data_IF_127075980062
#
_entry.id   IF_127075980062
#
_cell.length_a   1.000
_cell.length_b   1.000
_cell.length_c   1.000
_cell.angle_alpha   90.00
_cell.angle_beta   90.00
_cell.angle_gamma   90.00
#
_symmetry.space_group_name_H-M   'P 1'
#
loop_
_entity.id
_entity.type
_entity.pdbx_description
1 polymer ?
#
# COMPACT_ATOMS: atom_id res chain seq x y z
N UNK A 1 -23.01 -1.13 14.86
CA UNK A 1 -22.98 -0.05 13.89
C UNK A 1 -24.19 -1.06 12.80
N UNK A 2 -24.69 -0.30 11.62
CA UNK A 2 -25.75 -1.19 11.44
C UNK A 2 -24.27 -1.62 9.80
N UNK A 3 -24.61 -2.74 9.91
CA UNK A 3 -23.72 -3.44 8.68
C UNK A 3 -24.36 -3.98 7.28
N UNK A 4 -23.99 -4.22 6.22
CA UNK A 4 -24.16 -4.64 5.60
C UNK A 4 -23.94 -6.05 4.63
N UNK A 5 -24.07 -7.06 3.79
CA UNK A 5 -23.19 -8.11 3.53
C UNK A 5 -22.30 -7.17 2.00
N UNK A 6 -21.19 -7.14 1.83
CA UNK A 6 -20.31 -7.31 0.37
C UNK A 6 -19.28 -8.48 -0.08
N UNK A 7 -19.58 -8.37 -1.13
CA UNK A 7 -18.50 -9.23 -1.97
C UNK A 7 -17.77 -8.35 -2.68
N UNK A 8 -16.26 -8.97 -2.57
CA UNK A 8 -15.21 -7.94 -2.88
C UNK A 8 -13.83 -8.43 -3.80
N UNK A 9 -13.30 -8.03 -5.00
CA UNK A 9 -11.72 -8.02 -5.37
C UNK A 9 -10.64 -7.63 -4.64
N UNK A 10 -9.62 -7.31 -3.82
CA UNK A 10 -8.74 -7.29 -3.42
C UNK A 10 -7.93 -6.71 -4.95
N UNK A 11 -7.51 -5.34 -4.88
CA UNK A 11 -6.58 -4.99 -6.04
C UNK A 11 -5.13 -4.29 -5.49
N UNK A 12 -3.96 -4.43 -5.71
CA UNK A 12 -2.64 -4.14 -5.01
C UNK A 12 -1.56 -3.49 -5.79
N UNK A 13 -1.20 -2.27 -5.42
CA UNK A 13 -0.06 -1.39 -6.51
C UNK A 13 0.95 -0.91 -5.84
N UNK A 14 1.85 -1.60 -6.70
CA UNK A 14 3.63 -1.76 -6.30
C UNK A 14 4.07 -0.94 -7.72
N UNK A 15 4.90 -0.58 -6.65
CA UNK A 15 6.08 1.02 -7.55
C UNK A 15 7.40 -0.17 -8.07
N UNK A 16 7.38 -0.05 -9.00
CA UNK A 16 8.76 0.06 -9.41
C UNK A 16 9.23 0.79 -10.82
N UNK A 17 10.61 1.25 -10.19
CA UNK A 17 11.01 2.13 -10.84
C UNK A 17 10.27 3.61 -10.90
N UNK A 18 10.03 4.28 -11.99
CA UNK A 18 9.09 5.52 -12.30
C UNK A 18 7.81 5.41 -12.81
N UNK A 19 7.46 3.80 -12.30
CA UNK A 19 6.41 3.01 -13.00
C UNK A 19 5.26 2.46 -11.86
N UNK A 20 4.48 1.89 -11.95
CA UNK A 20 3.53 1.24 -10.91
C UNK A 20 2.94 -0.08 -11.44
N UNK A 21 2.81 -1.58 -10.75
CA UNK A 21 1.91 -2.23 -11.59
C UNK A 21 0.88 -2.29 -10.64
N UNK A 22 -0.52 -2.67 -11.47
CA UNK A 22 -1.72 -3.25 -10.36
C UNK A 22 -1.76 -4.66 -10.84
N UNK A 23 -2.19 -5.27 -9.46
CA UNK A 23 -2.56 -6.81 -9.38
C UNK A 23 -4.06 -6.86 -8.99
N UNK A 24 -4.91 -8.06 -9.47
CA UNK A 24 -6.02 -8.09 -8.50
C UNK A 24 -5.94 -9.45 -8.03
N UNK A 25 -6.44 -9.74 -6.80
CA UNK A 25 -6.25 -11.16 -6.39
C UNK A 25 -7.54 -12.11 -6.26
N UNK A 26 -7.37 -12.77 -6.62
CA UNK A 26 -8.19 -14.31 -6.58
C UNK A 26 -7.91 -15.13 -5.59
N UNK A 27 -9.44 -15.44 -4.90
CA UNK A 27 -10.48 -15.45 -5.19
C UNK A 27 -10.87 -14.16 -4.64
N UNK A 28 -12.76 -14.06 -5.23
CA UNK A 28 -13.13 -12.91 -4.63
C UNK A 28 -13.55 -13.55 -2.71
N UNK A 29 -13.78 -12.39 -2.18
CA UNK A 29 -13.79 -12.46 -0.78
C UNK A 29 -15.31 -12.00 -0.12
N UNK A 30 -15.54 -12.31 0.83
CA UNK A 30 -16.68 -12.10 1.44
C UNK A 30 -16.59 -11.22 2.69
N UNK A 31 -17.41 -10.35 3.17
CA UNK A 31 -17.40 -9.71 4.65
C UNK A 31 -18.35 -8.64 4.48
N UNK A 32 -18.65 -8.01 6.21
CA UNK A 32 -19.47 -6.91 6.19
C UNK A 32 -18.71 -5.49 6.81
N UNK A 33 -19.51 -4.80 5.72
CA UNK A 33 -19.18 -3.38 5.85
C UNK A 33 -20.34 -2.42 6.49
N UNK A 34 -19.92 -1.31 7.07
CA UNK A 34 -20.59 -0.26 8.11
C UNK A 34 -21.97 0.45 6.49
N UNK A 35 -23.12 0.51 7.11
CA UNK A 35 -23.46 1.38 6.16
C UNK A 35 -23.30 2.84 5.92
N UNK A 36 -23.08 2.89 7.00
CA UNK A 36 -22.37 4.49 7.42
C UNK A 36 -20.88 4.93 7.69
N UNK A 37 -20.38 5.84 7.36
CA UNK A 37 -19.00 5.91 8.18
C UNK A 37 -19.14 6.11 9.67
N UNK A 38 -18.04 5.62 10.27
CA UNK A 38 -17.69 5.67 11.52
C UNK A 38 -17.19 6.49 12.04
N UNK A 39 -16.10 7.39 10.49
CA UNK A 39 -15.05 8.30 11.05
C UNK A 39 -15.68 9.35 9.81
N UNK A 40 -15.96 10.20 10.10
CA UNK A 40 -16.81 11.89 8.97
C UNK A 40 -15.65 12.99 9.77
N UNK A 41 -14.90 13.08 10.56
CA UNK A 41 -14.18 14.38 10.91
C UNK A 41 -12.77 14.05 10.10
N UNK A 42 -12.30 13.43 9.20
CA UNK A 42 -11.26 13.60 8.13
C UNK A 42 -12.23 14.28 7.13
N UNK A 43 -10.85 15.04 6.74
CA UNK A 43 -10.90 16.56 5.40
C UNK A 43 -11.66 15.91 4.44
N UNK A 44 -11.10 14.34 3.53
CA UNK A 44 -11.21 14.53 2.34
C UNK A 44 -11.50 13.30 1.95
N UNK A 45 -11.66 12.76 3.15
CA UNK A 45 -12.31 10.86 3.12
C UNK A 45 -12.99 10.39 4.50
N UNK A 46 -14.24 9.43 4.27
CA UNK A 46 -15.40 9.06 4.39
C UNK A 46 -14.61 7.90 5.26
N UNK A 47 -14.69 7.53 6.23
CA UNK A 47 -14.36 5.90 6.67
C UNK A 47 -15.05 4.79 7.31
N UNK A 48 -14.97 4.07 6.57
CA UNK A 48 -16.17 3.01 6.85
C UNK A 48 -15.20 1.55 7.51
N UNK A 49 -15.88 0.98 8.51
CA UNK A 49 -15.67 -0.40 9.27
C UNK A 49 -15.87 -1.50 8.76
N UNK A 50 -14.70 -2.18 7.82
CA UNK A 50 -15.28 -3.53 7.56
C UNK A 50 -14.85 -4.60 7.91
N UNK A 51 -15.49 -5.66 8.02
CA UNK A 51 -15.04 -6.74 8.74
C UNK A 51 -14.82 -8.15 7.71
N UNK A 52 -14.05 -8.76 7.39
CA UNK A 52 -13.24 -9.83 6.90
C UNK A 52 -14.48 -11.24 7.20
N UNK A 53 -14.23 -11.59 6.17
CA UNK A 53 -15.17 -12.89 6.69
C UNK A 53 -14.09 -14.14 7.80
N UNK A 54 -13.06 -14.01 7.69
CA UNK A 54 -12.17 -14.59 9.04
C UNK A 54 -12.22 -13.64 9.84
N UNK A 55 -12.85 -12.22 10.10
CA UNK A 55 -13.10 -11.65 11.53
C UNK A 55 -11.89 -10.50 11.46
N UNK A 56 -10.99 -10.81 10.61
CA UNK A 56 -10.16 -9.06 10.56
C UNK A 56 -10.79 -8.20 10.01
N UNK A 57 -10.30 -6.67 10.85
CA UNK A 57 -10.90 -5.56 10.64
C UNK A 57 -9.95 -5.21 10.02
N UNK A 58 -10.49 -4.14 9.13
CA UNK A 58 -10.04 -2.83 8.50
C UNK A 58 -10.76 -1.81 7.93
N UNK A 59 -9.89 -0.51 8.19
CA UNK A 59 -10.65 0.54 7.59
C UNK A 59 -11.24 0.89 5.77
N UNK A 60 -12.14 0.70 5.41
CA UNK A 60 -12.49 1.18 3.82
C UNK A 60 -12.33 2.82 4.20
N UNK A 61 -11.97 3.37 2.98
CA UNK A 61 -12.01 4.87 2.70
C UNK A 61 -12.53 5.05 1.65
N UNK A 62 -12.86 6.00 1.54
CA UNK A 62 -13.93 6.74 0.22
C UNK A 62 -13.38 7.86 0.12
N UNK A 63 -13.21 8.90 -1.03
CA UNK A 63 -12.79 10.09 -1.06
C UNK A 63 -14.56 11.16 -1.12
N UNK A 64 -14.54 11.84 -0.14
CA UNK A 64 -15.77 12.51 0.06
C UNK A 64 -16.19 13.43 -1.32
N UNK A 65 -15.18 14.13 -2.07
CA UNK A 65 -14.89 15.12 -2.96
C UNK A 65 -15.80 14.74 -3.83
N UNK A 66 -15.63 12.86 -4.10
CA UNK A 66 -15.96 12.26 -5.42
C UNK A 66 -17.23 11.03 -4.97
N UNK A 67 -17.66 10.93 -3.83
CA UNK A 67 -19.27 10.20 -3.34
C UNK A 67 -20.23 10.08 -3.84
N UNK A 68 -20.33 11.17 -5.45
CA UNK A 68 -21.63 10.63 -5.84
C UNK A 68 -21.07 10.43 -7.75
N UNK A 69 -19.13 10.77 -7.43
CA UNK A 69 -19.18 10.47 -9.03
C UNK A 69 -19.23 8.34 -9.58
N UNK A 70 -18.69 8.48 -10.65
CA UNK A 70 -19.00 7.07 -11.06
C UNK A 70 -17.76 6.46 -10.57
N UNK A 71 -17.80 4.85 -10.98
CA UNK A 71 -16.85 4.39 -10.37
C UNK A 71 -15.13 4.50 -10.94
N UNK A 72 -15.34 4.62 -12.24
CA UNK A 72 -14.20 4.70 -12.62
C UNK A 72 -13.77 6.23 -12.22
N UNK A 73 -14.02 7.09 -12.32
CA UNK A 73 -13.60 8.34 -11.76
C UNK A 73 -13.02 7.95 -10.14
N UNK A 74 -13.73 7.52 -9.40
CA UNK A 74 -13.75 7.47 -8.56
C UNK A 74 -12.56 6.20 -7.81
N UNK A 75 -12.39 5.26 -9.00
CA UNK A 75 -11.38 4.46 -8.85
C UNK A 75 -10.23 4.90 -8.76
N UNK A 76 -9.78 5.65 -10.00
CA UNK A 76 -8.26 6.49 -9.97
C UNK A 76 -8.16 7.41 -9.26
N UNK A 77 -8.74 7.24 -8.58
CA UNK A 77 -8.83 8.58 -7.61
C UNK A 77 -8.06 8.09 -5.60
N UNK A 78 -9.02 6.42 -5.89
CA UNK A 78 -8.67 5.51 -4.76
C UNK A 78 -6.87 4.79 -5.09
N UNK A 79 -6.58 4.59 -6.70
CA UNK A 79 -5.83 4.23 -7.28
C UNK A 79 -4.49 4.68 -6.37
N UNK A 80 -4.41 6.50 -7.25
CA UNK A 80 -3.36 7.25 -6.58
C UNK A 80 -3.57 7.22 -5.10
N UNK A 81 -3.91 7.24 -4.20
CA UNK A 81 -3.71 7.38 -3.13
C UNK A 81 -2.89 5.71 -2.42
N UNK A 82 -3.71 4.89 -3.23
CA UNK A 82 -2.50 3.11 -3.64
C UNK A 82 -1.03 3.26 -3.49
N UNK A 83 -1.13 4.34 -4.80
CA UNK A 83 0.59 4.65 -5.79
C UNK A 83 1.22 5.27 -4.38
N UNK A 84 0.51 6.25 -3.93
CA UNK A 84 1.43 7.13 -2.61
C UNK A 84 1.79 6.21 -1.53
N UNK A 85 0.60 5.19 -0.89
CA UNK A 85 1.14 4.43 -0.16
C UNK A 85 2.61 3.70 -0.19
N UNK A 86 1.99 3.31 -1.57
CA UNK A 86 3.16 1.63 -1.82
C UNK A 86 4.72 2.93 -2.28
N UNK A 87 4.58 4.00 -3.10
CA UNK A 87 5.62 4.59 -2.92
C UNK A 87 6.43 4.69 -0.96
N UNK A 88 5.79 5.21 -0.29
CA UNK A 88 6.49 5.40 1.22
C UNK A 88 6.60 4.04 1.56
N UNK A 89 6.14 2.82 1.54
CA UNK A 89 6.85 2.19 1.36
C UNK A 89 8.16 1.48 0.87
N UNK A 90 8.32 1.52 -0.75
CA UNK A 90 9.56 1.20 -0.97
C UNK A 90 10.93 2.36 -0.45
N UNK A 91 10.25 3.54 -0.15
CA UNK A 91 11.37 4.94 0.11
C UNK A 91 12.00 4.40 1.91
N UNK A 92 10.79 3.87 2.73
CA UNK A 92 11.14 3.43 3.92
C UNK A 92 12.05 2.05 3.70
N UNK A 93 11.45 1.12 3.01
CA UNK A 93 12.45 0.12 3.23
C UNK A 93 14.12 0.37 2.81
N UNK A 94 13.96 0.95 1.76
CA UNK A 94 15.17 1.82 0.95
C UNK A 94 16.21 2.89 2.20
N UNK A 95 15.47 3.68 3.05
CA UNK A 95 15.93 4.22 3.97
C UNK A 95 16.38 3.32 5.23
N UNK A 96 15.57 2.01 5.46
CA UNK A 96 16.17 1.49 6.60
C UNK A 96 17.81 0.50 6.18
N UNK A 97 17.63 0.59 4.56
CA UNK A 97 18.53 -0.66 4.13
C UNK A 97 19.68 0.50 3.99
N UNK A 98 19.75 2.03 4.00
CA UNK A 98 20.74 3.14 3.52
C UNK A 98 20.76 3.42 4.92
N UNK A 99 20.22 2.92 6.43
CA UNK A 99 20.59 3.24 7.40
C UNK A 99 21.58 2.04 8.38
N UNK A 100 21.05 1.13 7.88
CA UNK A 100 21.85 -0.50 8.20
C UNK A 100 23.12 -0.30 7.97
N UNK A 101 23.36 0.15 6.75
CA UNK A 101 24.25 -0.13 6.19
C UNK A 101 25.60 1.11 6.42
N UNK A 102 25.10 2.01 6.69
CA UNK A 102 25.41 3.47 7.47
C UNK A 102 26.17 3.48 8.72
N UNK A 103 27.75 3.35 8.53
CA UNK A 103 28.78 3.37 9.73
C UNK A 103 28.75 1.67 10.43
N UNK A 104 29.93 1.30 10.98
CA UNK A 104 30.43 0.11 11.02
C UNK A 104 29.21 -1.40 11.80
N UNK A 105 28.38 -0.88 12.09
CA UNK A 105 27.21 -1.39 13.13
C UNK A 105 25.81 -0.97 12.40
N UNK A 106 25.76 -0.03 11.57
CA UNK A 106 24.66 0.46 11.14
C UNK A 106 24.08 1.58 12.20
N UNK A 107 23.31 2.19 11.71
CA UNK A 107 22.84 3.71 12.45
C UNK A 107 21.69 3.23 12.65
N UNK A 108 21.06 3.46 14.58
CA UNK A 108 19.43 3.41 14.70
C UNK A 108 18.63 4.16 14.04
N UNK A 109 17.95 3.71 14.36
CA UNK A 109 16.52 4.42 13.60
C UNK A 109 15.11 4.09 14.38
N UNK A 110 14.27 5.01 13.85
CA UNK A 110 12.99 4.39 14.91
C UNK A 110 12.41 3.48 14.10
N UNK A 111 11.99 2.43 14.75
CA UNK A 111 10.82 1.64 13.67
C UNK A 111 9.48 2.23 13.50
N UNK A 112 9.56 2.53 12.43
CA UNK A 112 8.66 2.91 11.10
C UNK A 112 8.03 1.47 10.19
N UNK A 113 6.93 1.30 10.29
CA UNK A 113 6.14 0.68 9.48
C UNK A 113 5.35 1.11 8.25
N UNK A 114 4.70 0.69 7.12
CA UNK A 114 3.46 1.17 6.37
C UNK A 114 2.50 0.07 6.70
N UNK A 115 1.44 0.97 6.69
CA UNK A 115 0.02 0.25 6.76
C UNK A 115 0.02 -0.35 5.57
N UNK A 116 -0.01 -1.74 5.55
CA UNK A 116 -0.68 -2.69 4.56
C UNK A 116 -1.67 -2.04 3.86
N UNK A 117 -1.97 -1.62 2.96
CA UNK A 117 -2.72 -0.55 1.82
C UNK A 117 -2.71 -1.68 0.42
N UNK A 118 -4.19 -1.95 0.45
CA UNK A 118 -4.96 -2.24 -0.86
C UNK A 118 -6.20 -1.21 -1.27
N UNK A 119 -6.97 -2.08 -2.60
CA UNK A 119 -7.80 -1.11 -2.90
C UNK A 119 -8.85 -2.61 -2.56
N UNK A 120 -10.42 -2.24 -2.30
CA UNK A 120 -11.38 -3.56 -2.11
C UNK A 120 -12.15 -2.91 -3.45
N UNK A 121 -12.46 -3.28 -4.50
CA UNK A 121 -13.44 -3.51 -5.40
C UNK A 121 -14.71 -3.87 -5.11
N UNK A 122 -15.72 -3.05 -4.34
CA UNK A 122 -17.15 -3.64 -4.63
C UNK A 122 -17.66 -4.33 -5.82
N UNK A 123 -18.51 -5.86 -5.72
CA UNK A 123 -19.10 -6.00 -7.25
C UNK A 123 -20.25 -6.42 -6.29
N UNK A 124 -21.44 -6.32 -7.34
CA UNK A 124 -22.71 -7.00 -7.87
C UNK A 124 -22.83 -7.82 -8.16
N UNK A 125 -23.37 -9.01 -8.00
CA UNK A 125 -24.00 -10.10 -9.08
C UNK A 125 -25.68 -9.71 -9.09
N UNK A 126 -25.92 -9.48 -10.33
CA UNK A 126 -27.38 -9.51 -11.12
C UNK A 126 -28.07 -10.68 -10.44
N UNK A 127 -27.78 -11.45 -10.00
CA UNK A 127 -28.35 -13.05 -9.54
C UNK A 127 -27.38 -13.77 -8.45
N UNK A 128 -28.02 -14.41 -7.89
CA UNK A 128 -27.37 -15.14 -6.40
C UNK A 128 -25.81 -15.44 -7.04
N UNK A 129 -25.03 -14.67 -6.26
CA UNK A 129 -23.71 -14.71 -6.03
C UNK A 129 -22.74 -16.51 -6.23
N UNK A 130 -21.95 -16.25 -7.32
CA UNK A 130 -22.19 -17.80 -7.69
C UNK A 130 -21.34 -18.66 -6.35
N UNK A 131 -22.09 -19.85 -6.30
CA UNK A 131 -21.97 -20.49 -4.71
C UNK A 131 -20.11 -20.39 -4.25
N UNK A 132 -19.85 -19.63 -3.22
CA UNK A 132 -19.06 -19.17 -2.97
C UNK A 132 -17.81 -20.32 -3.48
N UNK A 133 -17.00 -20.07 -4.70
CA UNK A 133 -15.69 -21.45 -5.52
C UNK A 133 -15.58 -21.99 -4.26
N UNK A 134 -16.41 -23.35 -3.92
CA UNK A 134 -15.99 -24.64 -2.57
C UNK A 134 -14.50 -24.69 -3.26
N UNK A 135 -13.71 -24.46 -1.61
CA UNK A 135 -12.47 -24.67 -1.98
C UNK A 135 -12.39 -25.88 -2.50
N UNK A 136 -11.00 -26.32 -3.79
CA UNK A 136 -11.05 -27.47 -4.53
C UNK A 136 -10.64 -28.04 -3.52
N UNK A 137 -10.96 -29.39 -3.39
CA UNK A 137 -10.97 -30.48 -2.68
C UNK A 137 -9.06 -30.98 -2.88
N UNK A 138 -8.43 -30.65 -1.93
CA UNK A 138 -6.65 -30.98 -1.88
C UNK A 138 -6.75 -32.91 -2.16
N UNK A 139 -6.92 -33.13 -3.16
CA UNK A 139 -7.15 -34.68 -3.75
C UNK A 139 -5.54 -35.40 -3.19
N UNK A 140 -5.59 -35.33 -2.23
CA UNK A 140 -4.45 -36.29 -1.75
C UNK A 140 -4.77 -38.06 -1.80
N UNK A 141 -3.87 -38.61 -3.02
CA UNK A 141 -4.03 -39.99 -3.37
C UNK A 141 -4.60 -39.81 -5.26
N UNK A 142 -4.27 -40.31 -6.22
CA UNK A 142 -3.52 -42.21 -5.95
C UNK A 142 -2.31 -42.21 -7.30
N UNK A 143 -1.67 -43.38 -7.35
CA UNK A 143 -1.09 -44.26 -7.68
C UNK A 143 -1.34 -44.42 -9.43
N UNK A 144 -0.74 -44.87 -10.26
CA UNK A 144 -0.60 -45.27 -11.38
C UNK A 144 -0.73 -46.71 -11.81
N UNK A 145 -2.22 -47.03 -12.58
CA UNK A 145 -2.10 -48.28 -12.76
C UNK A 145 -2.81 -48.29 -14.43
N UNK A 146 -2.89 -49.56 -14.95
CA UNK A 146 -2.65 -49.31 -16.40
C UNK A 146 -3.60 -50.50 -17.26
N UNK A 147 -3.86 -49.64 -18.04
CA UNK A 147 -4.80 -50.52 -19.81
C UNK A 147 -5.80 -51.56 -19.49
N UNK A 148 -7.01 -51.17 -20.35
CA UNK A 148 -7.20 -51.73 -21.64
C UNK A 148 -8.75 -51.36 -21.63
N UNK A 149 -9.21 -50.97 -23.05
CA UNK A 149 -9.80 -51.42 -24.07
C UNK A 149 -10.93 -51.16 -24.09
N UNK A 150 -11.42 -50.83 -25.48
CA UNK A 150 -13.13 -51.08 -25.93
C UNK A 150 -14.23 -50.30 -25.56
N UNK A 151 -14.83 -49.11 -26.13
CA UNK A 151 -15.66 -49.43 -27.22
C UNK A 151 -17.12 -48.13 -27.23
N UNK A 152 -17.43 -48.04 -28.34
CA UNK A 152 -18.61 -47.34 -28.75
C UNK A 152 -19.13 -45.84 -28.68
N UNK A 153 -18.72 -45.72 -29.78
CA UNK A 153 -20.05 -44.15 -30.15
C UNK A 153 -21.04 -43.88 -29.70
N UNK A 154 -21.14 -42.76 -28.89
CA UNK A 154 -22.70 -41.76 -28.68
C UNK A 154 -22.14 -40.74 -29.57
N UNK A 155 -23.29 -39.89 -30.46
CA UNK A 155 -23.05 -38.85 -30.40
C UNK A 155 -22.95 -37.19 -30.10
N UNK A 156 -22.19 -36.84 -30.14
CA UNK A 156 -22.40 -35.63 -28.38
C UNK A 156 -23.80 -34.94 -28.46
N UNK A 157 -24.30 -35.18 -27.39
CA UNK A 157 -25.50 -34.60 -26.63
C UNK A 157 -25.08 -33.03 -26.67
N UNK A 158 -26.09 -31.94 -27.26
CA UNK A 158 -25.72 -30.43 -27.24
C UNK A 158 -25.59 -30.17 -26.25
N UNK A 159 -24.10 -29.93 -25.88
CA UNK A 159 -23.61 -29.21 -24.52
C UNK A 159 -23.99 -27.56 -24.79
N UNK A 160 -25.20 -26.87 -23.73
CA UNK A 160 -25.92 -26.05 -23.71
C UNK A 160 -24.78 -25.17 -23.77
N UNK A 161 -24.21 -24.19 -24.27
CA UNK A 161 -23.41 -23.48 -24.70
C UNK A 161 -23.82 -22.72 -23.13
N UNK A 162 -22.74 -22.34 -22.49
CA UNK A 162 -23.09 -21.61 -21.57
C UNK A 162 -23.66 -20.49 -21.72
N UNK A 163 -24.55 -20.38 -20.92
CA UNK A 163 -25.65 -19.08 -20.57
C UNK A 163 -24.04 -18.23 -20.06
N UNK A 164 -24.34 -17.08 -21.45
CA UNK A 164 -23.78 -15.75 -21.16
C UNK A 164 -22.98 -15.53 -19.94
N UNK A 165 -22.19 -15.63 -19.47
CA UNK A 165 -21.26 -15.29 -17.94
C UNK A 165 -21.97 -13.98 -17.73
N UNK A 166 -22.55 -13.36 -17.08
CA UNK A 166 -22.87 -12.27 -16.89
C UNK A 166 -21.45 -11.69 -16.03
N UNK A 167 -21.23 -10.69 -16.62
CA UNK A 167 -19.40 -9.96 -16.11
C UNK A 167 -20.56 -9.38 -14.94
N UNK A 168 -19.19 -9.49 -13.57
CA UNK A 168 -19.77 -8.80 -12.59
C UNK A 168 -19.65 -7.38 -12.41
N UNK A 169 -21.32 -7.12 -11.80
CA UNK A 169 -21.07 -5.37 -12.04
C UNK A 169 -20.12 -4.33 -10.84
N UNK A 170 -19.18 -3.91 -11.31
CA UNK A 170 -17.95 -3.18 -9.78
C UNK A 170 -19.02 -1.95 -9.74
N UNK A 171 -18.99 -1.77 -8.18
CA UNK A 171 -19.81 -0.55 -8.08
C UNK A 171 -19.12 0.58 -7.29
N UNK A 172 -18.11 -0.07 -6.35
CA UNK A 172 -17.11 1.16 -5.53
C UNK A 172 -16.21 0.75 -5.70
N UNK A 173 -15.39 1.58 -5.26
CA UNK A 173 -13.91 1.55 -4.61
C UNK A 173 -13.09 1.90 -3.61
N UNK A 174 -12.48 1.38 -2.59
CA UNK A 174 -11.85 1.40 -1.23
C UNK A 174 -10.68 1.54 -0.85
N UNK A 175 -10.37 2.46 -0.58
CA UNK A 175 -8.76 2.20 0.04
C UNK A 175 -8.51 1.34 1.65
N UNK A 176 -8.28 0.68 1.83
CA UNK A 176 -8.48 -0.09 2.46
C UNK A 176 -7.28 -0.71 3.68
N UNK A 177 -6.67 -0.58 4.73
CA UNK A 177 -5.52 -0.35 5.74
C UNK A 177 -6.26 -1.47 6.63
N UNK A 178 -5.35 -2.17 7.64
CA UNK A 178 -5.54 -2.28 8.95
C UNK A 178 -6.35 -1.46 9.87
N UNK A 179 -7.15 -2.14 10.52
CA UNK A 179 -8.05 -1.40 11.41
C UNK A 179 -7.24 -0.97 12.90
N UNK A 180 -6.48 0.22 13.55
CA UNK A 180 -5.70 0.25 14.28
C UNK A 180 -6.50 0.45 16.03
N UNK A 181 -5.95 -0.32 16.66
CA UNK A 181 -6.82 -0.76 18.32
C UNK A 181 -6.91 1.13 18.88
N UNK A 182 -7.76 0.99 19.74
CA UNK A 182 -8.16 2.31 20.03
C UNK A 182 -6.91 2.63 21.19
N UNK A 183 -6.38 1.64 21.77
CA UNK A 183 -4.66 2.03 22.58
C UNK A 183 -3.81 2.79 21.73
N UNK A 184 -4.07 2.67 20.19
CA UNK A 184 -3.14 3.10 19.50
C UNK A 184 -3.46 5.04 19.11
N UNK A 185 -2.20 5.69 18.76
CA UNK A 185 -2.00 7.15 19.49
C UNK A 185 -1.50 7.66 18.22
N UNK A 186 -2.54 8.80 17.73
CA UNK A 186 -2.21 9.16 16.35
C UNK A 186 -0.88 10.33 16.42
N UNK A 187 0.09 10.06 15.66
CA UNK A 187 1.17 11.27 15.86
C UNK A 187 1.48 12.00 14.53
N UNK A 188 1.10 12.57 14.51
CA UNK A 188 1.77 13.50 13.07
C UNK A 188 3.61 14.03 13.26
N UNK A 189 4.38 13.46 12.39
CA UNK A 189 5.46 14.42 12.51
C UNK A 189 5.82 15.58 11.37
N UNK A 190 5.30 15.29 10.47
CA UNK A 190 5.43 16.70 9.25
C UNK A 190 3.50 17.26 9.06
N UNK A 191 3.41 18.37 8.61
CA UNK A 191 2.42 18.97 7.59
C UNK A 191 2.39 18.73 5.70
N UNK A 192 1.07 19.03 5.77
CA UNK A 192 2.21 18.86 3.62
C UNK A 192 2.64 20.39 3.45
N UNK A 193 2.94 21.32 4.12
CA UNK A 193 4.22 22.70 4.29
C UNK A 193 5.02 22.96 5.07
N UNK A 194 5.32 21.91 6.30
CA UNK A 194 5.50 22.01 7.26
C UNK A 194 6.71 20.56 7.58
N UNK A 195 7.81 20.54 7.26
CA UNK A 195 8.48 19.22 7.56
C UNK A 195 9.73 19.80 8.31
N UNK A 196 10.26 18.98 9.16
CA UNK A 196 11.44 19.47 9.71
C UNK A 196 11.56 19.53 11.17
N UNK A 197 12.28 20.01 12.21
CA UNK A 197 12.80 20.48 13.53
C UNK A 197 11.63 19.83 14.48
N UNK A 198 11.14 18.52 14.29
CA UNK A 198 10.28 17.27 14.92
C UNK A 198 11.62 17.08 16.06
N UNK A 199 11.14 17.01 17.16
CA UNK A 199 12.04 16.51 18.67
C UNK A 199 11.81 15.27 18.80
N UNK A 200 12.85 14.62 19.55
CA UNK A 200 13.13 13.21 20.00
C UNK A 200 13.24 12.48 18.89
N UNK A 201 13.87 11.04 19.49
CA UNK A 201 13.97 10.01 18.22
C UNK A 201 13.30 10.23 16.84
N UNK A 202 11.93 9.61 17.32
CA UNK A 202 10.86 9.21 16.07
C UNK A 202 10.67 10.35 15.47
N UNK A 203 10.80 11.90 15.65
CA UNK A 203 10.31 12.71 15.09
C UNK A 203 12.12 13.04 14.41
N UNK A 204 13.07 13.05 14.43
CA UNK A 204 14.28 13.03 13.94
C UNK A 204 14.46 12.11 13.13
N UNK A 205 14.38 10.91 13.15
CA UNK A 205 13.68 9.78 12.34
C UNK A 205 12.85 10.53 10.98
N UNK A 206 12.14 10.98 11.43
CA UNK A 206 10.90 10.94 10.37
C UNK A 206 11.50 12.06 9.19
N UNK A 207 11.77 13.11 10.37
CA UNK A 207 12.79 14.52 9.40
C UNK A 207 13.97 13.89 8.53
N UNK A 208 14.69 12.68 8.42
CA UNK A 208 15.61 12.31 8.08
C UNK A 208 14.98 11.15 6.88
N UNK A 209 13.93 10.89 7.33
CA UNK A 209 13.33 9.75 6.12
C UNK A 209 12.50 11.17 4.79
N UNK A 210 11.94 11.74 5.37
CA UNK A 210 11.56 12.99 4.16
C UNK A 210 12.95 13.41 3.96
N UNK A 211 13.86 14.04 4.22
CA UNK A 211 14.78 14.45 3.38
C UNK A 211 15.65 13.42 2.93
N UNK A 212 15.56 11.91 3.00
CA UNK A 212 16.29 11.13 2.27
C UNK A 212 15.57 10.85 1.25
N UNK A 213 14.29 10.76 1.11
CA UNK A 213 13.37 10.27 0.10
C UNK A 213 13.58 11.52 -1.77
N UNK A 214 13.78 12.96 -0.48
CA UNK A 214 14.26 13.21 -1.56
C UNK A 214 16.10 13.33 -2.43
N UNK A 215 16.33 12.88 -1.24
CA UNK A 215 18.22 12.58 -1.73
C UNK A 215 18.19 11.36 -2.25
N UNK A 216 17.21 10.29 -2.16
CA UNK A 216 17.34 8.99 -2.82
C UNK A 216 16.69 9.22 -4.17
N UNK A 217 16.25 9.83 -4.29
CA UNK A 217 14.88 10.25 -6.31
C UNK A 217 15.88 11.39 -6.69
N UNK A 218 16.72 12.26 -5.90
CA UNK A 218 17.16 13.45 -7.18
C UNK A 218 16.34 14.48 -6.97
N UNK A 219 15.56 14.47 -6.48
CA UNK A 219 14.47 15.43 -6.02
C UNK A 219 13.46 15.16 -7.35
N UNK A 220 13.30 13.60 -6.99
CA UNK A 220 11.92 13.90 -7.83
C UNK A 220 11.08 13.78 -6.94
N UNK A 221 10.90 12.97 -5.90
CA UNK A 221 10.14 12.77 -4.77
C UNK A 221 10.57 13.50 -3.46
N UNK A 222 9.54 13.74 -2.76
CA UNK A 222 9.39 14.42 -1.62
C UNK A 222 8.23 13.72 -0.71
N UNK A 223 8.40 13.05 0.71
CA UNK A 223 7.39 12.42 1.11
C UNK A 223 6.87 13.74 2.05
N UNK A 224 5.96 14.13 2.47
CA UNK A 224 5.72 15.07 3.07
C UNK A 224 4.10 14.50 3.82
N UNK A 225 3.74 15.05 5.22
CA UNK A 225 2.65 15.06 5.89
C UNK A 225 2.54 13.33 6.28
N UNK A 226 3.72 13.01 6.87
CA UNK A 226 4.32 12.03 7.70
C UNK A 226 3.29 11.44 9.04
N UNK A 227 2.84 10.53 9.00
CA UNK A 227 1.87 10.36 10.41
C UNK A 227 1.91 8.95 10.20
N UNK A 228 1.57 8.65 11.85
CA UNK A 228 1.45 7.81 11.61
C UNK A 228 0.28 7.20 13.52
N UNK A 229 0.20 5.92 13.58
CA UNK A 229 -0.38 5.61 14.60
C UNK A 229 0.74 4.62 15.58
N UNK A 230 1.20 4.99 16.76
CA UNK A 230 2.25 4.54 17.60
C UNK A 230 1.00 3.71 19.20
N UNK A 231 1.16 2.36 18.69
CA UNK A 231 0.18 1.39 19.71
C UNK A 231 1.50 1.03 20.98
N UNK A 232 0.69 1.21 21.90
CA UNK A 232 1.71 1.12 23.50
C UNK A 232 2.08 -0.70 23.44
N UNK A 233 1.04 -1.66 22.63
CA UNK A 233 1.04 -2.64 23.13
C UNK A 233 1.92 -3.19 21.98
N UNK A 234 2.61 -2.87 20.43
CA UNK A 234 3.16 -3.45 19.54
C UNK A 234 4.72 -2.68 19.77
N UNK A 235 5.74 -2.95 20.37
CA UNK A 235 7.38 -2.90 20.66
C UNK A 235 7.97 -3.68 20.02
N UNK A 236 8.79 -3.09 19.88
CA UNK A 236 10.56 -3.64 19.38
C UNK A 236 10.95 -4.64 20.68
N UNK A 237 11.90 -5.50 20.33
CA UNK A 237 12.26 -6.02 21.50
C UNK A 237 13.42 -5.45 22.59
N UNK A 238 13.59 -3.98 22.48
CA UNK A 238 14.07 -3.06 22.90
C UNK A 238 12.95 -1.82 23.71
N UNK A 239 11.70 -2.87 24.16
CA UNK A 239 10.10 -2.27 24.29
C UNK A 239 9.99 -0.55 24.08
N UNK A 240 10.94 -0.43 22.71
CA UNK A 240 10.08 0.83 21.82
C UNK A 240 8.76 0.97 21.50
N UNK A 241 8.09 1.58 21.12
CA UNK A 241 6.91 1.63 20.57
C UNK A 241 6.72 1.87 19.25
N UNK A 242 6.39 0.98 18.32
CA UNK A 242 6.56 0.67 16.86
C UNK A 242 5.34 1.74 16.31
N UNK A 243 5.79 2.42 15.36
CA UNK A 243 5.20 3.39 14.59
C UNK A 243 4.69 3.34 13.15
N UNK A 244 3.20 2.65 12.83
CA UNK A 244 2.66 2.24 11.63
C UNK A 244 2.29 3.85 10.87
N UNK A 245 3.23 3.92 9.77
CA UNK A 245 3.15 5.40 9.10
C UNK A 245 1.64 5.10 8.19
N UNK A 246 0.96 6.13 7.73
CA UNK A 246 -0.50 5.90 6.99
C UNK A 246 -0.63 7.14 6.26
N UNK A 247 -1.46 7.22 5.44
CA UNK A 247 -2.21 8.49 4.65
C UNK A 247 -0.88 9.19 4.29
N UNK A 248 0.53 9.08 4.21
CA UNK A 248 1.46 10.21 3.75
C UNK A 248 1.40 10.70 2.11
N UNK A 249 1.44 11.77 2.13
CA UNK A 249 1.45 12.52 1.07
C UNK A 249 2.66 12.80 0.75
N UNK A 250 3.07 13.27 -0.80
CA UNK A 250 3.93 12.93 -2.25
C UNK A 250 4.33 14.52 -2.55
N UNK A 251 5.34 15.19 -2.76
CA UNK A 251 5.29 15.49 -3.79
C UNK A 251 6.15 14.94 -4.97
N UNK A 252 5.94 15.09 -6.54
CA UNK A 252 7.18 14.25 -7.23
C UNK A 252 6.47 14.83 -8.73
N UNK A 253 7.82 15.21 -8.86
CA UNK A 253 7.97 16.30 -10.35
C UNK A 253 7.87 15.27 -12.06
N UNK A 254 7.62 13.67 -11.62
CA UNK A 254 7.31 12.89 -12.57
C UNK A 254 6.00 13.04 -12.91
N UNK A 255 5.10 12.39 -13.95
CA UNK A 255 4.17 12.43 -14.39
C UNK A 255 3.48 11.53 -14.65
N UNK A 256 2.77 11.43 -13.47
CA UNK A 256 1.43 10.26 -13.10
C UNK A 256 0.27 10.39 -13.25
N UNK A 257 -0.36 11.43 -14.01
CA UNK A 257 -1.39 11.96 -14.10
C UNK A 257 -1.58 13.15 -13.16
N UNK A 258 -1.92 14.44 -13.38
CA UNK A 258 -1.78 15.38 -12.76
C UNK A 258 -2.70 16.01 -11.71
N UNK A 259 -3.59 15.18 -11.22
CA UNK A 259 -4.58 15.89 -10.23
C UNK A 259 -4.42 14.81 -8.84
N UNK A 260 -3.22 14.32 -8.46
CA UNK A 260 -3.04 13.78 -7.20
C UNK A 260 -3.23 14.56 -6.38
N UNK A 261 -3.95 14.90 -5.18
CA UNK A 261 -4.70 15.68 -4.52
C UNK A 261 -3.66 15.84 -3.14
N UNK A 262 -2.87 17.22 -3.15
CA UNK A 262 -2.11 17.82 -2.36
C UNK A 262 -0.68 17.92 -2.97
N UNK A 263 -0.88 16.96 -3.80
CA UNK A 263 1.03 17.17 -5.05
C UNK A 263 0.85 18.41 -5.44
N UNK A 264 1.72 19.19 -4.78
CA UNK A 264 2.74 20.60 -5.32
C UNK A 264 4.00 20.51 -6.03
N UNK A 265 4.24 19.67 -6.50
CA UNK A 265 5.18 18.94 -7.49
C UNK A 265 6.48 19.57 -7.25
N UNK A 266 7.03 20.16 -7.76
CA UNK A 266 8.46 20.80 -7.55
C UNK A 266 8.77 22.51 -6.56
N UNK A 267 7.38 22.46 -6.77
CA UNK A 267 7.15 23.95 -5.62
C UNK A 267 6.67 23.53 -3.90
N UNK A 268 6.55 22.02 -4.08
CA UNK A 268 6.31 21.57 -2.47
C UNK A 268 7.65 21.04 -2.14
N UNK A 269 8.42 20.63 -2.87
CA UNK A 269 9.83 20.17 -2.81
C UNK A 269 10.63 21.13 -2.90
N UNK A 270 10.74 22.55 -3.44
CA UNK A 270 11.73 23.88 -3.28
C UNK A 270 10.92 24.64 -1.59
N UNK A 271 9.65 24.58 -1.40
CA UNK A 271 9.27 24.82 -0.38
C UNK A 271 9.74 24.16 0.95
N UNK A 272 10.22 22.55 0.88
CA UNK A 272 10.80 21.83 1.81
C UNK A 272 12.05 22.44 2.07
N UNK A 273 12.75 22.46 1.31
CA UNK A 273 14.41 22.72 1.16
C UNK A 273 14.75 23.95 1.66
N UNK A 274 13.33 25.20 1.61
CA UNK A 274 13.63 26.25 2.34
C UNK A 274 13.60 26.26 4.07
N UNK A 275 12.98 25.37 3.95
CA UNK A 275 12.18 24.97 5.58
C UNK A 275 12.86 24.07 6.39
N UNK A 276 13.68 23.11 5.70
CA UNK A 276 14.68 21.62 6.26
C UNK A 276 15.27 22.27 6.83
N UNK A 277 15.67 21.88 7.84
CA UNK A 277 17.03 21.87 8.63
C UNK A 277 17.90 20.52 9.25
N UNK A 278 18.71 20.04 8.53
CA UNK A 278 19.29 18.92 8.63
C UNK A 278 19.34 18.56 10.42
N UNK A 279 18.88 17.70 11.19
CA UNK A 279 18.87 17.58 12.32
C UNK A 279 20.13 16.14 12.59
N UNK A 280 19.79 16.11 14.08
CA UNK A 280 21.04 14.61 14.33
C UNK A 280 20.42 13.86 13.26
N UNK A 281 20.22 12.96 13.27
CA UNK A 281 19.78 11.71 12.62
C UNK A 281 20.08 12.32 11.02
N UNK A 282 19.66 13.50 10.47
CA UNK A 282 20.25 13.30 9.34
C UNK A 282 21.83 13.59 8.63
N UNK A 283 22.77 14.05 9.83
CA UNK A 283 23.55 14.32 10.11
C UNK A 283 24.28 13.13 10.26
N UNK A 284 24.12 12.39 10.74
CA UNK A 284 24.54 11.01 11.67
C UNK A 284 24.48 10.14 10.27
N UNK A 285 23.63 9.92 9.25
CA UNK A 285 23.33 9.19 8.56
C UNK A 285 23.76 9.96 6.81
N UNK A 286 24.46 11.11 6.92
CA UNK A 286 25.58 11.45 5.83
C UNK A 286 24.42 12.34 4.97
N UNK A 287 23.29 12.57 5.37
CA UNK A 287 22.50 13.22 4.17
C UNK A 287 22.85 14.66 3.63
N UNK A 288 23.08 15.11 5.27
CA UNK A 288 23.33 16.53 5.27
C UNK A 288 24.66 17.02 4.04
N UNK A 289 25.54 16.22 3.74
CA UNK A 289 26.19 16.14 2.75
C UNK A 289 25.99 15.66 1.40
N UNK A 290 25.24 15.35 1.19
CA UNK A 290 24.79 15.07 0.18
C UNK A 290 23.65 15.71 -1.19
N UNK A 291 23.87 16.15 -2.02
CA UNK A 291 22.81 17.06 -2.77
C UNK A 291 21.52 16.45 -3.60
N UNK A 292 20.68 16.52 -3.84
CA UNK A 292 19.94 15.45 -4.72
C UNK A 292 20.31 16.11 -6.16
N UNK A 293 21.21 16.40 -6.32
CA UNK A 293 21.94 16.95 -7.78
C UNK A 293 23.24 16.11 -7.93
N UNK A 294 23.58 15.44 -7.09
CA UNK A 294 25.03 14.67 -7.10
C UNK A 294 24.89 13.62 -7.91
N UNK A 295 25.64 13.54 -8.68
CA UNK A 295 25.77 11.63 -9.54
C UNK A 295 25.96 11.06 -8.84
N UNK A 296 25.18 9.58 -9.65
CA UNK A 296 25.36 8.53 -9.11
C UNK A 296 26.21 8.01 -8.44
N UNK A 297 27.24 7.52 -9.02
CA UNK A 297 28.63 6.84 -9.50
C UNK A 297 29.26 7.86 -8.08
N UNK A 298 28.82 9.05 -7.86
CA UNK A 298 29.38 10.08 -6.24
C UNK A 298 28.67 9.66 -5.14
N UNK A 299 27.67 9.24 -5.11
CA UNK A 299 26.54 8.70 -4.27
C UNK A 299 26.81 7.40 -3.59
N UNK A 300 26.79 7.27 -2.17
CA UNK A 300 26.55 6.04 -1.58
C UNK A 300 25.28 4.95 -2.46
N UNK A 301 25.91 3.69 -3.05
CA UNK A 301 25.01 3.10 -3.45
C UNK A 301 23.49 2.80 -2.50
N UNK A 302 23.65 2.48 -1.73
CA UNK A 302 22.43 2.52 -0.61
C UNK A 302 21.62 3.73 -0.41
N UNK A 303 22.01 4.86 -1.19
CA UNK A 303 21.26 6.27 -1.03
C UNK A 303 20.83 6.35 -2.89
N UNK A 304 20.60 5.57 -3.16
CA UNK A 304 20.26 5.90 -4.54
C UNK A 304 19.02 5.05 -4.71
N UNK A 305 17.59 5.70 -4.80
CA UNK A 305 16.17 4.98 -4.94
C UNK A 305 16.12 3.86 -5.72
N UNK A 306 15.29 2.99 -5.81
CA UNK A 306 15.12 1.70 -6.72
C UNK A 306 13.85 2.68 -7.76
N UNK A 307 13.21 3.56 -6.96
CA UNK A 307 12.41 4.78 -8.53
C UNK A 307 13.24 5.93 -8.99
N UNK A 308 14.58 5.65 -8.70
CA UNK A 308 15.36 6.28 -9.75
C UNK A 308 16.23 5.61 -11.18
N UNK A 309 15.41 4.21 -10.91
CA UNK A 309 16.03 3.54 -12.39
C UNK A 309 15.59 3.74 -13.34
N UNK A 310 16.53 3.98 -14.45
CA UNK A 310 16.21 4.80 -15.38
C UNK A 310 15.62 3.97 -16.21
N UNK A 311 14.93 4.89 -17.45
CA UNK A 311 13.56 4.45 -18.10
C UNK A 311 14.11 3.02 -19.13
N UNK A 312 15.21 2.35 -18.46
CA UNK A 312 15.87 0.84 -19.39
C UNK A 312 15.18 -0.07 -19.31
N UNK A 313 14.21 -0.38 -18.22
CA UNK A 313 13.71 -1.57 -17.64
C UNK A 313 11.96 -2.14 -18.62
N UNK A 314 12.38 -1.22 -19.39
CA UNK A 314 11.06 -2.00 -20.58
C UNK A 314 11.22 -3.67 -21.31
N UNK A 315 12.61 -4.55 -20.61
CA UNK A 315 12.63 -5.58 -20.80
C UNK A 315 12.56 -6.64 -19.63
N UNK A 316 11.79 -6.43 -18.38
CA UNK A 316 12.06 -7.44 -17.62
C UNK A 316 10.75 -7.88 -17.56
N UNK A 317 10.25 -9.12 -18.30
CA UNK A 317 9.38 -9.86 -17.86
C UNK A 317 9.13 -10.32 -16.91
N UNK A 318 9.02 -9.34 -15.84
CA UNK A 318 8.45 -10.17 -14.27
C UNK A 318 7.46 -10.55 -14.25
N UNK A 319 6.75 -12.14 -14.10
CA UNK A 319 6.54 -13.12 -14.33
C UNK A 319 5.77 -12.11 -12.90
N UNK A 320 3.93 -12.71 -13.10
CA UNK A 320 2.83 -12.42 -11.96
C UNK A 320 3.57 -12.97 -11.03
N UNK A 321 3.86 -11.68 -9.52
CA UNK A 321 3.53 -12.66 -8.33
C UNK A 321 2.93 -13.28 -7.87
N UNK A 322 2.40 -14.83 -8.48
CA UNK A 322 1.12 -15.96 -8.12
C UNK A 322 1.34 -16.18 -6.86
N UNK A 323 2.45 -15.20 -5.51
CA UNK A 323 2.59 -15.64 -4.59
C UNK A 323 2.26 -14.26 -3.91
N UNK A 324 1.41 -13.45 -3.80
CA UNK A 324 0.28 -12.25 -3.29
C UNK A 324 -0.07 -13.09 -2.49
N UNK A 325 0.27 -14.31 -1.16
CA UNK A 325 -0.62 -14.45 -0.06
C UNK A 325 -1.43 -13.32 0.79
N UNK A 326 -3.33 -13.02 0.20
CA UNK A 326 -3.91 -12.53 1.21
C UNK A 326 -4.33 -13.37 2.18
N UNK A 327 -4.18 -14.77 1.91
CA UNK A 327 -4.51 -15.82 3.65
C UNK A 327 -3.10 -15.56 4.01
N UNK A 328 -2.03 -15.39 4.24
CA UNK A 328 -1.41 -14.67 4.79
C UNK A 328 -2.12 -14.39 5.98
N UNK A 329 -1.70 -15.20 7.15
CA UNK A 329 -2.20 -14.89 8.42
C UNK A 329 -1.66 -13.52 9.42
N UNK A 330 -2.32 -12.55 9.60
CA UNK A 330 -1.83 -11.71 10.59
C UNK A 330 -0.74 -11.79 11.52
N UNK A 331 0.23 -11.12 11.28
CA UNK A 331 1.21 -11.51 11.73
C UNK A 331 1.24 -12.18 12.97
N UNK A 332 1.55 -13.62 13.69
CA UNK A 332 1.18 -14.07 15.03
C UNK A 332 1.08 -13.15 16.72
N UNK A 333 0.68 -11.80 16.33
CA UNK A 333 0.99 -11.03 17.55
C UNK A 333 -0.43 -10.30 17.69
N UNK A 334 -1.41 -10.82 16.62
CA UNK A 334 -2.84 -10.00 17.33
C UNK A 334 -4.09 -11.21 16.71
N UNK A 335 -3.57 -12.26 16.83
CA UNK A 335 -4.94 -13.10 17.80
C UNK A 335 -4.78 -13.29 19.20
N UNK A 336 -5.98 -13.25 19.93
CA UNK A 336 -6.11 -13.48 21.47
C UNK A 336 -6.96 -14.58 21.13
#
# INVERSE_FOLDING_TARGET
MQTRPITFIGAFVETFGKSFRQSEAQPVYTGTITTVPFNTSGIMKDVYLLTREDGSLMVAKTIKSLAHEDYWTHYVAVENEAIRASMLTTILEEFKTHAAASGMNGIPIYDFRTAETCIIIEIEYDSNPPAAAKTLPTSSNDKPSRASSDDVNDPPTHISSPSASETPKKIRAYLCEPFMPDSARLHKFSGSTHAGNNQGFAGNTADALAHFSVIATKADVLLADLQGFMDPNNKTDEGREICTLFDSMAHFTYDYRREVLGNRGRAGIDTFFHQHSCGAMCDVLGLAVISPSTEDHKRPPTTISSLCTADDVHSVDLKRPDDIDLTRRIPDGYSQ
#
